data_IF_475102466243
#
_entry.id   IF_475102466243
#
_cell.length_a   1.000
_cell.length_b   1.000
_cell.length_c   1.000
_cell.angle_alpha   90.00
_cell.angle_beta   90.00
_cell.angle_gamma   90.00
#
_symmetry.space_group_name_H-M   'P 1'
#
loop_
_entity.id
_entity.type
_entity.pdbx_description
1 polymer ?
#
# COMPACT_ATOMS: atom_id res chain seq x y z
N UNK A 1 -12.66 6.21 -33.31
CA UNK A 1 -11.71 6.82 -32.84
C UNK A 1 -11.71 6.31 -31.28
N UNK A 2 -10.94 5.07 -30.96
CA UNK A 2 -11.23 5.45 -29.59
C UNK A 2 -9.48 4.31 -29.24
N UNK A 3 -8.38 4.88 -28.61
CA UNK A 3 -7.12 4.40 -27.89
C UNK A 3 -7.91 3.62 -26.60
N UNK A 4 -7.76 2.03 -26.93
CA UNK A 4 -7.89 1.52 -25.39
C UNK A 4 -6.44 1.17 -25.09
N UNK A 5 -6.29 2.55 -24.09
CA UNK A 5 -4.88 2.64 -23.36
C UNK A 5 -4.53 0.85 -22.82
N UNK A 6 -3.62 0.64 -23.27
CA UNK A 6 -2.85 -0.90 -22.80
C UNK A 6 -2.62 -0.66 -21.59
N UNK A 7 -3.29 -0.84 -20.45
CA UNK A 7 -2.69 -0.96 -18.89
C UNK A 7 -1.45 -1.99 -18.23
N UNK A 8 -0.66 -0.61 -18.02
CA UNK A 8 0.84 -1.06 -17.45
C UNK A 8 0.75 -1.71 -16.21
N UNK A 9 1.00 -3.05 -15.91
CA UNK A 9 1.17 -3.96 -14.93
C UNK A 9 1.26 -3.28 -13.17
N UNK A 10 0.67 -2.99 -12.57
CA UNK A 10 1.04 -2.22 -11.33
C UNK A 10 1.07 -3.31 -10.76
N UNK A 11 1.89 -3.12 -9.35
CA UNK A 11 2.00 -4.04 -8.19
C UNK A 11 0.89 -4.20 -7.36
N UNK A 12 0.80 -5.25 -6.95
CA UNK A 12 -0.56 -5.15 -5.83
C UNK A 12 -0.03 -5.17 -4.83
N UNK A 13 -0.46 -4.71 -3.76
CA UNK A 13 0.11 -4.90 -2.52
C UNK A 13 -0.96 -5.32 -1.29
N UNK A 14 -0.79 -5.33 -0.13
CA UNK A 14 -1.81 -6.38 0.91
C UNK A 14 -1.34 -5.55 2.57
N UNK A 15 -1.90 -4.66 3.23
CA UNK A 15 -1.45 -4.08 4.57
C UNK A 15 -2.68 -4.01 4.99
N UNK A 16 -2.09 -3.32 5.79
CA UNK A 16 -3.56 -3.79 7.39
C UNK A 16 -3.75 -1.86 7.65
N UNK A 17 -4.80 -1.73 7.58
CA UNK A 17 -5.61 -0.62 8.01
C UNK A 17 -4.98 0.24 9.19
N UNK A 18 -4.37 1.64 9.24
CA UNK A 18 -3.47 1.84 10.85
C UNK A 18 -4.69 3.08 11.03
N UNK A 19 -5.04 4.02 9.82
CA UNK A 19 -5.92 4.87 10.36
C UNK A 19 -6.88 5.57 9.31
N UNK A 20 -7.71 6.05 9.51
CA UNK A 20 -9.00 6.93 8.78
C UNK A 20 -9.23 8.07 9.59
N UNK A 21 -8.44 9.06 8.60
CA UNK A 21 -8.49 10.74 9.27
C UNK A 21 -8.85 11.23 8.03
N UNK A 22 -9.21 10.85 6.42
CA UNK A 22 -9.69 12.00 5.64
C UNK A 22 -10.95 11.15 5.02
N UNK A 23 -11.92 12.10 3.91
CA UNK A 23 -13.42 11.55 3.44
C UNK A 23 -12.13 10.97 2.76
N UNK A 24 -13.13 9.89 2.04
CA UNK A 24 -12.41 8.86 0.92
C UNK A 24 -10.90 8.36 0.72
N UNK A 25 -10.15 8.48 1.79
CA UNK A 25 -9.12 8.13 2.45
C UNK A 25 -8.87 7.74 3.49
N UNK A 26 -7.87 6.21 3.31
CA UNK A 26 -7.50 5.37 4.54
C UNK A 26 -5.58 5.35 4.35
N UNK A 27 -5.02 5.34 5.45
CA UNK A 27 -3.62 4.88 5.66
C UNK A 27 -3.91 3.44 5.88
N UNK A 28 -2.92 2.72 4.80
CA UNK A 28 -2.71 1.63 4.47
C UNK A 28 -1.37 1.38 5.04
N UNK A 29 -1.00 0.53 6.15
CA UNK A 29 0.26 0.30 6.52
C UNK A 29 0.92 -1.12 5.67
N UNK A 30 1.61 -1.15 4.48
CA UNK A 30 2.63 -2.15 4.28
C UNK A 30 3.29 -3.16 5.44
N UNK A 31 3.95 -3.81 5.79
CA UNK A 31 4.89 -4.53 6.21
C UNK A 31 5.74 -5.57 5.45
N UNK A 32 7.17 -5.77 5.52
CA UNK A 32 7.98 -6.48 4.87
C UNK A 32 9.07 -6.98 5.65
N UNK A 33 9.84 -7.79 5.42
CA UNK A 33 10.91 -7.95 5.92
C UNK A 33 12.45 -8.03 4.72
N UNK A 34 13.39 -7.07 5.79
CA UNK A 34 14.44 -6.88 4.53
C UNK A 34 15.59 -7.41 5.71
N UNK A 35 16.69 -8.02 4.78
CA UNK A 35 18.17 -8.52 5.46
C UNK A 35 18.81 -6.95 5.56
N UNK A 36 19.36 -6.93 6.77
CA UNK A 36 20.33 -5.73 6.76
C UNK A 36 21.33 -5.98 5.75
N UNK A 37 22.00 -4.65 5.15
CA UNK A 37 23.20 -4.88 4.08
C UNK A 37 24.25 -5.67 4.30
N UNK A 38 24.97 -5.70 5.46
CA UNK A 38 26.16 -5.63 6.23
C UNK A 38 25.87 -6.63 7.30
N UNK A 39 24.96 -6.81 7.74
CA UNK A 39 25.05 -8.13 8.91
C UNK A 39 24.14 -9.34 8.35
N UNK A 40 22.90 -9.88 7.67
CA UNK A 40 21.86 -10.17 6.98
C UNK A 40 20.98 -10.46 8.01
N UNK A 41 21.05 -9.92 9.23
CA UNK A 41 20.00 -9.68 10.11
C UNK A 41 18.62 -9.55 9.73
N UNK A 42 17.34 -9.86 9.67
CA UNK A 42 16.51 -10.10 9.26
C UNK A 42 15.82 -8.44 9.80
N UNK A 43 14.89 -7.58 9.42
CA UNK A 43 14.74 -5.91 10.01
C UNK A 43 13.62 -6.31 9.56
N UNK A 44 12.47 -5.53 9.95
CA UNK A 44 10.80 -5.56 9.22
C UNK A 44 11.11 -3.89 9.41
N UNK A 45 10.59 -3.92 7.87
CA UNK A 45 10.33 -2.49 7.70
C UNK A 45 9.17 -2.27 7.63
N UNK A 46 8.75 -0.48 7.37
CA UNK A 46 6.74 -0.46 7.15
C UNK A 46 6.82 0.72 6.04
N UNK A 47 5.70 0.55 5.69
CA UNK A 47 6.02 1.94 4.88
C UNK A 47 4.56 2.32 4.43
N UNK A 48 3.77 3.42 4.72
CA UNK A 48 2.38 3.77 4.58
C UNK A 48 1.97 3.83 3.20
N UNK A 49 0.96 3.78 3.12
CA UNK A 49 0.65 4.31 1.71
C UNK A 49 -1.11 4.64 2.08
N UNK A 50 -1.68 5.53 1.04
CA UNK A 50 -3.01 6.11 1.32
C UNK A 50 -3.33 5.46 -0.02
N UNK A 51 -4.62 4.69 0.44
CA UNK A 51 -5.76 4.43 -0.52
C UNK A 51 -6.89 4.84 -0.80
N UNK A 52 -7.63 5.12 -2.16
CA UNK A 52 -8.57 5.86 -2.16
C UNK A 52 -10.15 4.81 -1.81
N UNK A 53 -10.71 5.07 -0.77
CA UNK A 53 -11.84 4.00 -0.24
C UNK A 53 -13.65 5.28 -0.56
N UNK A 54 -14.27 4.94 -1.69
CA UNK A 54 -14.95 5.58 -1.52
C UNK A 54 -16.60 5.32 -1.41
N UNK A 55 -16.71 4.34 -0.59
CA UNK A 55 -17.79 3.71 -0.09
C UNK A 55 -17.18 4.14 1.99
N UNK A 56 -16.80 4.33 2.31
CA UNK A 56 -16.04 4.78 3.45
C UNK A 56 -15.94 3.73 4.58
N UNK A 57 -16.38 2.00 3.64
CA UNK A 57 -16.35 1.07 5.23
C UNK A 57 -15.76 0.25 5.92
N UNK A 58 -14.31 0.58 5.44
CA UNK A 58 -13.14 0.42 6.37
C UNK A 58 -13.06 1.15 7.66
N UNK A 59 -12.96 0.50 8.57
CA UNK A 59 -13.13 0.76 9.80
C UNK A 59 -11.79 0.05 10.48
#
# INVERSE_FOLDING_TARGET
MEATATRNSRKVLIGIVSSRSGDKTIKVTYSYKVPHPLYKKEIKRKTVVHAHDEKNECG
#
